data_IF_433515348309
#
_entry.id   IF_433515348309
#
_cell.length_a   1.000
_cell.length_b   1.000
_cell.length_c   1.000
_cell.angle_alpha   90.00
_cell.angle_beta   90.00
_cell.angle_gamma   90.00
#
_symmetry.space_group_name_H-M   'P 1'
#
loop_
_entity.id
_entity.type
_entity.pdbx_description
1 polymer ?
#
# COMPACT_ATOMS: atom_id res chain seq x y z
N UNK A 1 2.58 20.18 7.23
CA UNK A 1 2.48 21.44 7.86
C UNK A 1 3.57 22.65 8.06
N UNK A 2 4.58 22.10 7.88
CA UNK A 2 5.96 23.15 7.59
C UNK A 2 6.11 23.56 6.54
N UNK A 3 5.88 23.22 5.41
CA UNK A 3 6.00 23.34 3.81
C UNK A 3 4.30 24.45 3.75
N UNK A 4 3.74 24.73 4.18
CA UNK A 4 2.40 25.62 4.41
C UNK A 4 2.06 26.72 5.70
N UNK A 5 2.46 27.89 5.35
CA UNK A 5 3.00 28.87 6.68
C UNK A 5 1.28 29.49 7.24
N UNK A 6 0.00 29.00 6.06
CA UNK A 6 -1.08 29.00 7.10
C UNK A 6 -1.81 27.99 6.64
N UNK A 7 -2.71 27.70 7.12
CA UNK A 7 -3.38 26.38 6.96
C UNK A 7 -4.75 26.64 5.89
N UNK A 8 -5.07 26.48 4.52
CA UNK A 8 -6.29 26.62 3.78
C UNK A 8 -7.83 26.66 4.46
N UNK A 9 -8.25 27.86 4.23
CA UNK A 9 -9.94 27.85 4.86
C UNK A 9 -11.14 27.93 3.74
N UNK A 10 -11.88 27.64 4.25
CA UNK A 10 -13.52 27.29 3.82
C UNK A 10 -13.51 26.11 2.78
N UNK A 11 -13.28 26.22 1.31
CA UNK A 11 -13.67 25.19 0.62
C UNK A 11 -12.39 24.38 0.17
N UNK A 12 -11.33 25.66 0.50
CA UNK A 12 -10.27 25.47 -0.16
C UNK A 12 -9.05 24.57 0.76
N UNK A 13 -9.73 24.42 1.47
CA UNK A 13 -9.25 22.79 2.30
C UNK A 13 -9.20 21.66 1.93
N UNK A 14 -10.00 21.29 1.13
CA UNK A 14 -10.14 19.98 0.04
C UNK A 14 -8.33 20.13 -0.08
N UNK A 15 -8.28 21.08 -1.02
CA UNK A 15 -6.64 21.45 -1.51
C UNK A 15 -5.46 21.27 -0.84
N UNK A 16 -5.39 20.86 0.53
CA UNK A 16 -4.73 20.19 1.75
C UNK A 16 -4.65 18.86 1.39
N UNK A 17 -5.39 18.17 0.98
CA UNK A 17 -5.52 16.94 0.80
C UNK A 17 -4.76 16.41 -0.58
N UNK A 18 -5.22 17.42 -1.80
CA UNK A 18 -4.82 17.45 -2.67
C UNK A 18 -3.24 17.19 -2.56
N UNK A 19 -2.72 18.24 -1.85
CA UNK A 19 -1.30 18.52 -1.57
C UNK A 19 -0.77 17.28 -0.80
N UNK A 20 -1.27 16.72 0.15
CA UNK A 20 -0.55 15.42 0.39
C UNK A 20 -0.43 14.25 -0.23
N UNK A 21 -1.41 13.86 -1.26
CA UNK A 21 -1.58 13.26 -2.06
C UNK A 21 -0.33 13.36 -3.16
N UNK A 22 -0.19 14.46 -3.27
CA UNK A 22 1.36 14.71 -4.35
C UNK A 22 2.13 14.48 -3.53
N UNK A 23 2.42 14.46 -2.12
CA UNK A 23 3.64 14.61 -1.50
C UNK A 23 3.88 13.24 -1.50
N UNK A 24 2.94 12.13 -0.78
CA UNK A 24 2.51 10.51 -1.46
C UNK A 24 2.90 9.57 -2.19
N UNK A 25 2.36 10.26 -4.01
CA UNK A 25 2.92 10.25 -5.01
C UNK A 25 4.72 10.37 -5.03
N UNK A 26 5.19 11.51 -4.95
CA UNK A 26 6.39 11.57 -5.18
C UNK A 26 7.74 11.02 -4.02
N UNK A 27 6.90 10.23 -2.41
CA UNK A 27 7.71 9.60 -2.17
C UNK A 27 7.47 8.28 -2.24
N UNK A 28 6.13 7.63 -2.26
CA UNK A 28 5.87 6.10 -2.57
C UNK A 28 5.50 5.52 -4.00
N UNK A 29 5.47 6.24 -4.56
CA UNK A 29 4.65 6.05 -6.18
C UNK A 29 5.78 6.19 -7.21
N UNK A 30 5.57 4.64 -8.22
CA UNK A 30 6.68 4.91 -9.36
C UNK A 30 6.87 6.15 -10.23
N UNK A 31 6.09 7.12 -10.15
CA UNK A 31 5.52 8.22 -11.05
C UNK A 31 6.53 9.29 -10.70
N UNK A 32 6.98 9.52 -11.77
CA UNK A 32 7.87 10.50 -11.79
C UNK A 32 7.81 11.85 -11.07
N UNK A 33 8.43 12.56 -10.42
CA UNK A 33 8.37 13.41 -9.31
C UNK A 33 7.47 14.81 -10.58
N UNK A 34 8.03 15.14 -11.70
CA UNK A 34 7.30 16.52 -12.97
C UNK A 34 6.14 15.77 -12.99
N UNK A 35 5.70 14.52 -13.14
CA UNK A 35 4.19 14.21 -13.43
C UNK A 35 3.53 14.17 -12.08
N UNK A 36 4.12 13.63 -10.82
CA UNK A 36 3.01 13.80 -9.96
C UNK A 36 2.98 15.56 -9.55
N UNK A 37 3.74 16.12 -9.67
CA UNK A 37 3.70 17.97 -9.77
C UNK A 37 2.51 18.18 -10.09
N UNK A 38 2.80 17.70 -11.66
CA UNK A 38 1.54 18.36 -12.93
C UNK A 38 0.09 17.86 -12.45
N UNK A 39 0.11 16.43 -12.50
CA UNK A 39 -1.29 15.71 -12.18
C UNK A 39 -1.92 16.45 -10.89
N UNK A 40 -1.37 16.59 -9.46
CA UNK A 40 -1.69 17.22 -8.25
C UNK A 40 -2.03 19.00 -8.83
N UNK A 41 -1.32 19.62 -9.09
CA UNK A 41 -1.85 20.57 -9.92
C UNK A 41 -3.09 21.31 -10.53
N UNK A 42 -2.90 20.18 -11.48
CA UNK A 42 -4.23 20.21 -12.72
C UNK A 42 -5.74 19.71 -11.67
N UNK A 43 -5.23 18.67 -10.85
CA UNK A 43 -6.44 18.28 -9.85
C UNK A 43 -6.96 18.93 -8.64
N UNK A 44 -5.96 20.45 -8.88
CA UNK A 44 -6.24 21.57 -7.65
C UNK A 44 -7.03 22.35 -8.37
N UNK A 45 -6.70 22.68 -9.79
CA UNK A 45 -7.70 23.94 -10.53
C UNK A 45 -9.26 22.70 -10.41
N UNK A 46 -9.13 22.15 -10.65
CA UNK A 46 -10.45 21.33 -11.03
C UNK A 46 -11.59 21.43 -9.80
N UNK A 47 -10.74 21.11 -8.53
CA UNK A 47 -11.31 21.86 -7.01
C UNK A 47 -11.31 22.81 -6.86
N UNK A 48 -11.34 23.69 -8.02
CA UNK A 48 -11.65 25.22 -7.40
C UNK A 48 -10.31 26.04 -6.88
N UNK A 49 -9.28 25.37 -7.08
CA UNK A 49 -7.54 26.02 -6.75
C UNK A 49 -6.83 26.77 -7.51
N UNK A 50 -7.63 27.30 -8.79
CA UNK A 50 -7.50 27.83 -9.77
C UNK A 50 -6.15 29.08 -9.36
N UNK A 51 -6.29 29.85 -8.35
CA UNK A 51 -5.71 31.06 -7.87
C UNK A 51 -4.54 30.48 -7.17
N UNK A 52 -4.31 29.23 -6.93
CA UNK A 52 -3.66 28.55 -5.65
C UNK A 52 -2.65 27.45 -6.56
N UNK A 53 -2.60 27.30 -7.74
CA UNK A 53 -1.47 26.46 -8.14
C UNK A 53 -0.31 26.69 -8.29
N UNK A 54 0.14 28.06 -8.41
CA UNK A 54 1.74 28.44 -8.04
C UNK A 54 2.09 28.09 -6.98
N UNK A 55 1.39 28.32 -5.53
CA UNK A 55 1.74 27.84 -4.49
C UNK A 55 1.68 26.52 -3.97
N UNK A 56 0.84 25.79 -4.44
CA UNK A 56 0.59 24.27 -4.88
C UNK A 56 2.17 23.70 -5.21
N UNK A 57 2.19 24.25 -6.21
CA UNK A 57 3.43 23.91 -7.58
C UNK A 57 4.95 23.90 -6.81
N UNK A 58 5.09 25.24 -5.91
CA UNK A 58 5.65 25.43 -4.99
C UNK A 58 6.02 25.12 -3.82
N UNK A 59 5.27 24.47 -3.35
CA UNK A 59 5.07 23.78 -1.78
C UNK A 59 5.38 21.86 -2.60
N UNK A 60 5.13 21.20 -3.39
CA UNK A 60 5.61 20.34 -4.00
C UNK A 60 6.77 20.21 -4.51
N UNK A 61 7.49 20.93 -5.44
CA UNK A 61 8.97 21.43 -5.73
C UNK A 61 9.74 21.61 -4.39
N UNK A 62 9.40 22.30 -3.40
CA UNK A 62 9.53 22.57 -2.19
C UNK A 62 10.29 21.15 -1.27
N UNK A 63 9.22 20.33 -1.36
CA UNK A 63 9.39 19.46 -0.68
C UNK A 63 9.85 18.30 -1.18
N UNK A 64 9.93 18.17 -2.46
CA UNK A 64 11.34 17.44 -3.29
C UNK A 64 12.44 17.98 -2.92
N UNK A 65 13.04 19.59 -3.34
CA UNK A 65 14.10 20.13 -2.94
C UNK A 65 14.90 19.60 -1.41
N UNK A 66 13.84 19.64 -0.62
CA UNK A 66 14.70 19.42 0.80
C UNK A 66 14.36 17.78 1.18
N UNK A 67 13.72 17.17 -0.13
CA UNK A 67 13.91 15.40 0.24
C UNK A 67 13.38 15.22 1.30
N UNK A 68 12.26 15.66 1.63
CA UNK A 68 11.42 15.36 3.07
C UNK A 68 10.82 13.93 3.08
N UNK A 69 10.81 13.24 1.49
CA UNK A 69 10.64 12.24 1.40
C UNK A 69 11.45 11.13 2.23
N UNK A 70 13.05 11.40 2.03
CA UNK A 70 14.15 10.90 2.40
C UNK A 70 14.48 10.85 4.21
N UNK A 71 13.09 12.28 4.88
CA UNK A 71 14.07 12.29 6.10
C UNK A 71 12.84 11.23 7.53
N UNK A 72 13.80 10.35 8.20
CA UNK A 72 12.87 9.52 8.58
C UNK A 72 12.79 10.58 10.11
N UNK A 73 11.49 10.06 10.73
CA UNK A 73 11.13 11.06 11.64
C UNK A 73 11.41 10.23 12.72
N UNK A 74 11.72 11.20 13.95
CA UNK A 74 12.40 10.04 15.36
C UNK A 74 10.97 9.80 16.35
N UNK A 75 9.60 10.72 15.68
CA UNK A 75 8.61 9.52 16.70
C UNK A 75 8.03 8.89 16.24
N UNK A 76 8.32 7.56 16.97
CA UNK A 76 7.92 6.16 16.73
C UNK A 76 6.41 6.21 16.27
N UNK A 77 5.62 7.00 16.67
CA UNK A 77 4.15 6.74 15.81
C UNK A 77 3.76 7.36 14.65
N UNK A 78 4.82 8.50 14.26
CA UNK A 78 4.63 8.51 13.10
C UNK A 78 5.45 7.76 11.91
N UNK A 79 6.53 7.05 12.56
CA UNK A 79 7.50 6.07 11.59
C UNK A 79 6.40 4.97 11.63
N UNK A 80 5.48 4.12 12.38
CA UNK A 80 4.85 3.58 12.05
C UNK A 80 3.56 3.77 10.81
N UNK A 81 3.22 4.86 11.02
CA UNK A 81 2.09 5.09 9.63
C UNK A 81 1.06 5.00 10.77
N UNK A 82 0.95 4.60 11.51
CA UNK A 82 -0.59 4.22 12.19
C UNK A 82 -0.78 5.50 13.34
N UNK A 83 -2.56 5.92 13.31
CA UNK A 83 -3.04 6.84 14.16
C UNK A 83 -2.70 6.22 15.62
N UNK A 84 -2.32 7.81 16.20
CA UNK A 84 -1.99 7.58 17.67
C UNK A 84 -2.33 6.49 18.19
N UNK A 85 -3.91 6.23 18.53
CA UNK A 85 -4.99 5.81 19.35
C UNK A 85 -4.56 4.08 19.31
N UNK A 86 -4.41 3.72 17.59
CA UNK A 86 -3.47 2.51 17.61
C UNK A 86 -2.67 2.41 17.80
N UNK A 87 -1.52 3.39 17.41
CA UNK A 87 -0.48 2.70 18.14
C UNK A 87 -0.33 2.74 19.39
N UNK A 88 -0.78 3.04 20.44
CA UNK A 88 -0.64 3.19 21.78
C UNK A 88 -1.71 1.83 22.24
N UNK A 89 -2.69 1.59 21.26
CA UNK A 89 -3.61 0.52 22.12
C UNK A 89 -2.68 -1.07 21.65
N UNK A 90 -2.02 -0.83 20.74
CA UNK A 90 -0.96 -2.07 20.33
C UNK A 90 0.64 -2.47 21.23
N UNK A 91 1.02 -0.99 21.78
CA UNK A 91 1.78 -0.64 22.36
C UNK A 91 1.54 -1.45 23.74
N UNK A 92 0.39 -1.08 23.98
CA UNK A 92 0.02 -1.60 25.40
C UNK A 92 -0.77 -2.83 25.43
N UNK A 93 -1.38 -3.75 24.44
CA UNK A 93 -1.01 -4.79 24.37
C UNK A 93 -0.03 -5.99 24.26
N UNK A 94 1.15 -5.70 23.01
CA UNK A 94 1.87 -6.33 23.09
C UNK A 94 3.60 -5.46 22.75
N UNK A 95 3.69 -4.75 23.99
CA UNK A 95 4.66 -4.47 24.51
C UNK A 95 5.97 -5.24 23.91
N UNK A 96 5.94 -6.19 24.17
CA UNK A 96 7.06 -7.08 23.55
C UNK A 96 7.64 -7.08 21.92
N UNK A 97 6.18 -7.18 21.34
CA UNK A 97 6.09 -7.55 19.67
C UNK A 97 5.85 -6.33 19.24
N UNK A 98 5.82 -5.90 19.86
CA UNK A 98 5.21 -4.35 18.75
C UNK A 98 6.23 -4.09 17.49
N UNK A 99 7.61 -3.94 17.82
CA UNK A 99 8.60 -3.56 16.44
C UNK A 99 8.37 -4.71 15.40
N UNK A 100 7.98 -5.97 16.20
CA UNK A 100 7.73 -7.19 14.81
C UNK A 100 6.39 -7.01 14.34
N UNK A 101 5.30 -6.36 14.72
CA UNK A 101 4.31 -6.21 14.48
C UNK A 101 3.99 -5.22 13.76
N UNK A 102 4.58 -3.69 14.12
CA UNK A 102 4.52 -2.94 12.85
C UNK A 102 5.48 -3.03 11.52
N UNK A 103 6.00 -3.75 11.94
CA UNK A 103 7.52 -4.16 10.64
C UNK A 103 5.99 -5.30 9.67
N UNK A 104 5.70 -6.06 10.27
CA UNK A 104 4.78 -6.77 9.43
C UNK A 104 3.43 -6.50 9.01
N UNK A 105 3.19 -5.30 9.46
CA UNK A 105 1.75 -4.06 9.07
C UNK A 105 2.20 -4.01 8.10
N UNK A 106 3.31 -3.20 7.60
CA UNK A 106 4.06 -2.05 6.56
C UNK A 106 4.38 -3.59 5.59
N UNK A 107 4.48 -4.73 5.27
CA UNK A 107 4.66 -5.72 4.43
C UNK A 107 3.34 -5.35 3.56
N UNK A 108 3.90 -6.10 2.67
CA UNK A 108 2.75 -6.67 1.35
C UNK A 108 2.13 -7.67 1.61
N UNK A 109 0.75 -7.87 1.86
CA UNK A 109 0.25 -8.94 2.10
C UNK A 109 0.44 -9.71 1.39
N UNK A 110 0.65 -11.68 1.67
CA UNK A 110 0.96 -12.24 0.83
C UNK A 110 -0.72 -12.86 0.42
N UNK A 111 -0.38 -13.27 -1.14
CA UNK A 111 -1.52 -13.22 -1.69
C UNK A 111 -1.89 -15.12 -1.48
N UNK A 112 -3.24 -14.79 -0.90
CA UNK A 112 -3.59 -16.34 -0.64
C UNK A 112 -4.76 -17.06 -1.57
N UNK A 113 -4.23 -18.34 -1.49
CA UNK A 113 -5.25 -19.07 -2.81
C UNK A 113 -5.78 -19.70 -1.64
N UNK A 114 -7.06 -20.31 -2.13
CA UNK A 114 -7.86 -21.92 -1.82
C UNK A 114 -7.75 -22.55 -3.40
N UNK A 115 -7.18 -23.69 -3.45
CA UNK A 115 -7.30 -24.86 -4.85
C UNK A 115 -8.71 -25.35 -4.36
N UNK A 116 -9.61 -25.23 -5.67
CA UNK A 116 -10.87 -25.94 -5.84
C UNK A 116 -10.33 -27.06 -6.10
N UNK A 117 -11.00 -27.74 -5.29
CA UNK A 117 -10.73 -29.26 -4.90
C UNK A 117 -11.87 -30.09 -6.10
N UNK A 118 -13.42 -29.05 -6.51
CA UNK A 118 -13.96 -30.14 -7.49
C UNK A 118 -13.23 -30.31 -8.95
N UNK A 119 -11.99 -29.19 -9.10
CA UNK A 119 -11.56 -29.04 -10.51
C UNK A 119 -10.25 -29.25 -10.49
N UNK A 120 -9.37 -29.10 -9.38
CA UNK A 120 -8.62 -30.13 -9.57
C UNK A 120 -7.92 -30.04 -7.97
N UNK A 121 -6.93 -31.00 -7.64
CA UNK A 121 -6.10 -31.17 -6.38
C UNK A 121 -4.63 -30.35 -5.92
N UNK A 122 -4.86 -29.85 -5.06
CA UNK A 122 -3.78 -29.18 -4.64
C UNK A 122 -2.26 -29.59 -4.92
N UNK A 123 -1.92 -30.82 -5.07
CA UNK A 123 -0.61 -31.03 -5.66
C UNK A 123 -0.47 -30.85 -7.04
N UNK A 124 -1.59 -31.38 -7.56
CA UNK A 124 -1.72 -30.97 -9.42
C UNK A 124 -1.66 -29.63 -9.50
N UNK A 125 -2.21 -28.44 -8.69
CA UNK A 125 -2.53 -27.14 -8.65
C UNK A 125 -0.51 -26.51 -8.31
N UNK A 126 -0.02 -27.23 -7.57
CA UNK A 126 1.59 -27.15 -7.18
C UNK A 126 2.52 -27.62 -7.79
N UNK A 127 1.83 -28.83 -9.07
CA UNK A 127 2.90 -28.53 -9.91
C UNK A 127 2.81 -27.75 -11.26
N UNK A 128 1.45 -27.31 -11.42
CA UNK A 128 1.14 -26.47 -12.47
C UNK A 128 1.85 -25.37 -12.09
N UNK A 129 1.70 -24.46 -11.08
CA UNK A 129 2.62 -23.65 -11.36
C UNK A 129 3.70 -23.78 -10.64
N UNK A 130 4.63 -24.60 -10.56
CA UNK A 130 6.27 -24.84 -10.75
C UNK A 130 6.76 -24.98 -11.86
N UNK A 131 5.86 -25.90 -13.01
CA UNK A 131 6.13 -25.77 -14.37
C UNK A 131 5.92 -24.04 -15.09
N UNK A 132 4.86 -23.38 -14.21
CA UNK A 132 4.72 -22.00 -14.94
C UNK A 132 5.97 -21.01 -13.92
N UNK A 133 6.99 -21.56 -13.39
CA UNK A 133 8.56 -21.02 -12.48
C UNK A 133 7.76 -19.54 -11.74
N UNK A 134 6.40 -20.13 -10.88
CA UNK A 134 5.76 -19.37 -10.02
C UNK A 134 5.93 -19.78 -8.38
N UNK A 135 6.96 -19.32 -7.60
CA UNK A 135 7.16 -19.50 -6.63
C UNK A 135 5.98 -19.64 -5.80
N UNK A 136 6.00 -20.72 -4.50
CA UNK A 136 4.79 -20.84 -3.74
C UNK A 136 5.32 -21.28 -2.53
N UNK A 137 4.21 -21.17 -1.63
CA UNK A 137 4.11 -21.93 -0.14
C UNK A 137 3.15 -22.54 0.41
N UNK A 138 2.98 -23.67 1.51
CA UNK A 138 1.95 -23.78 1.53
C UNK A 138 1.80 -23.81 3.17
N UNK A 139 0.88 -23.96 3.83
CA UNK A 139 0.01 -23.64 5.04
C UNK A 139 -0.36 -24.82 5.71
N UNK A 140 0.93 -25.24 6.60
CA UNK A 140 -0.04 -26.57 7.52
C UNK A 140 -1.14 -26.53 8.04
N UNK A 141 -1.49 -25.15 8.14
CA UNK A 141 -2.85 -24.93 9.42
C UNK A 141 -4.30 -25.44 7.75
N UNK A 142 -4.17 -25.02 6.47
CA UNK A 142 -4.93 -24.78 5.67
C UNK A 142 -4.53 -25.84 4.36
N UNK A 143 -5.13 -26.97 4.21
CA UNK A 143 -4.72 -28.12 3.17
C UNK A 143 -4.80 -27.45 2.00
N UNK A 144 -6.00 -26.97 1.89
CA UNK A 144 -6.19 -26.43 0.70
C UNK A 144 -5.84 -25.00 -0.19
N UNK A 145 -4.88 -24.24 0.79
CA UNK A 145 -4.00 -23.21 0.59
C UNK A 145 -2.78 -23.42 0.01
N UNK A 146 -2.45 -22.46 -1.11
CA UNK A 146 -1.24 -22.29 -1.50
C UNK A 146 -1.04 -20.60 -1.61
N UNK A 147 0.01 -19.95 -0.65
CA UNK A 147 0.77 -18.65 -0.46
C UNK A 147 1.99 -18.45 -1.85
N UNK A 148 1.48 -17.52 -2.41
CA UNK A 148 2.21 -16.90 -3.44
C UNK A 148 3.28 -16.35 -2.94
N UNK A 149 4.46 -16.53 -3.19
CA UNK A 149 5.79 -15.87 -2.73
C UNK A 149 6.31 -14.43 -3.59
N UNK A 150 5.68 -14.05 -4.93
CA UNK A 150 5.68 -13.44 -5.70
C UNK A 150 4.49 -12.50 -5.95
N UNK A 151 4.69 -11.70 -6.28
CA UNK A 151 3.59 -10.62 -7.15
C UNK A 151 2.95 -11.10 -8.48
N UNK A 152 2.45 -11.70 -8.95
CA UNK A 152 1.97 -12.43 -10.09
C UNK A 152 0.71 -11.87 -10.77
N UNK A 153 0.10 -11.39 -11.49
CA UNK A 153 -1.16 -11.40 -11.83
C UNK A 153 -2.24 -12.30 -11.86
N UNK A 154 -3.06 -12.47 -10.93
CA UNK A 154 -4.14 -13.11 -10.84
C UNK A 154 -4.69 -13.86 -12.22
N UNK A 155 -4.93 -13.44 -13.08
CA UNK A 155 -5.05 -13.66 -14.26
C UNK A 155 -4.10 -14.30 -15.30
N UNK A 156 -2.97 -14.70 -15.12
CA UNK A 156 -1.78 -15.15 -15.39
C UNK A 156 -1.71 -16.14 -14.56
N UNK A 157 -2.46 -17.14 -13.49
CA UNK A 157 -2.01 -17.59 -12.97
C UNK A 157 -2.92 -19.50 -13.32
N UNK A 158 -2.05 -20.18 -13.68
CA UNK A 158 -2.51 -21.61 -14.30
C UNK A 158 -3.84 -22.29 -13.74
N UNK A 159 -5.10 -22.28 -14.74
CA UNK A 159 -6.33 -22.57 -13.80
C UNK A 159 -6.78 -21.03 -13.69
N UNK A 160 -6.73 -20.47 -14.19
CA UNK A 160 -7.72 -18.96 -13.46
C UNK A 160 -8.95 -19.23 -14.71
N UNK A 161 -8.78 -19.68 -15.41
CA UNK A 161 -10.13 -19.55 -16.46
C UNK A 161 -10.93 -20.68 -15.86
N UNK A 162 -10.37 -22.27 -15.34
CA UNK A 162 -10.94 -22.65 -15.30
C UNK A 162 -11.49 -23.04 -14.00
N UNK A 163 -10.94 -22.06 -13.27
CA UNK A 163 -11.85 -21.69 -11.62
C UNK A 163 -11.11 -22.69 -11.07
N UNK A 164 -9.46 -23.13 -10.51
CA UNK A 164 -9.29 -24.07 -10.43
C UNK A 164 -8.65 -23.35 -8.59
N UNK A 165 -8.86 -22.40 -8.36
CA UNK A 165 -8.43 -21.57 -7.43
C UNK A 165 -9.51 -20.57 -6.88
N UNK A 166 -9.49 -19.76 -5.40
CA UNK A 166 -10.14 -18.51 -5.65
C UNK A 166 -9.08 -17.67 -4.18
N UNK A 167 -9.10 -16.49 -4.61
CA UNK A 167 -8.00 -15.60 -3.85
C UNK A 167 -9.38 -15.61 -2.72
N UNK A 168 -8.55 -16.26 -1.51
CA UNK A 168 -9.04 -15.84 -0.18
C UNK A 168 -8.19 -15.76 0.83
N UNK A 169 -8.33 -14.84 1.82
CA UNK A 169 -7.39 -14.90 2.95
C UNK A 169 -7.64 -16.19 4.09
N UNK A 170 -6.19 -16.18 4.78
CA UNK A 170 -6.00 -17.66 4.98
C UNK A 170 -6.90 -17.95 6.38
N UNK A 171 -7.32 -16.35 6.97
CA UNK A 171 -8.50 -16.82 7.95
C UNK A 171 -9.81 -17.13 8.02
N UNK A 172 -10.14 -16.63 6.33
CA UNK A 172 -11.14 -17.09 6.03
C UNK A 172 -11.25 -18.68 5.56
N UNK A 173 -10.05 -19.32 5.57
CA UNK A 173 -9.92 -20.72 5.25
C UNK A 173 -9.89 -21.80 6.20
N UNK A 174 -10.41 -21.38 7.26
CA UNK A 174 -11.03 -22.24 8.23
C UNK A 174 -12.20 -22.61 8.88
#
# INVERSE_FOLDING_TARGET
RELLEQPLKGSKKILEHVILLGFYQQAFSRVSDHAAVAATVNAAEVLGGKGLKGLINAILRNFQRQQLAEQVSDNPIIQSGLPKWLYKRLANAYPQELESLLSGMNQPAPIWLRVNQQQCTQPDYCNALAEADIRFALSEAHPDAVILLDRTPITTLPGFAEGWFSVQDGAAQL
#
